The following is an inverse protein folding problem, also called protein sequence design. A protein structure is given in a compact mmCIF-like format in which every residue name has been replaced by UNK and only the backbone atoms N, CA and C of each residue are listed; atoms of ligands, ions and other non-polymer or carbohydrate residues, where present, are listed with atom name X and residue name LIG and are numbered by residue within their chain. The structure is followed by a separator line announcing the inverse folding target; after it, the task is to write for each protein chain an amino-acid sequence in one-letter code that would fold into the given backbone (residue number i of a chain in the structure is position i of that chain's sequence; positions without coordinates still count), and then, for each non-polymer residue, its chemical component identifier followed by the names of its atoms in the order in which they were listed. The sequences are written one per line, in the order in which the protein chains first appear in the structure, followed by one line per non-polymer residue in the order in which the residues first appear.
data_IF_090212866336
#
_entry.id   IF_090212866336
#
_cell.length_a   1.000
_cell.length_b   1.000
_cell.length_c   1.000
_cell.angle_alpha   90.00
_cell.angle_beta   90.00
_cell.angle_gamma   90.00
#
_symmetry.space_group_name_H-M   'P 1'
#
loop_
_entity.id
_entity.type
_entity.pdbx_description
1 polymer ?
#
# COMPACT_ATOMS: atom_id res chain seq x y z
N UNK A 1 -11.64 -28.79 -14.66
CA UNK A 1 -10.43 -28.10 -15.49
C UNK A 1 -10.82 -26.65 -15.35
N UNK A 2 -11.28 -25.74 -14.27
CA UNK A 2 -11.77 -25.03 -14.13
C UNK A 2 -10.54 -23.68 -14.32
N UNK A 3 -10.62 -22.92 -15.50
CA UNK A 3 -9.79 -21.53 -15.30
C UNK A 3 -10.28 -20.72 -14.21
N UNK A 4 -8.67 -19.74 -13.81
CA UNK A 4 -8.89 -19.19 -12.66
C UNK A 4 -9.66 -18.06 -13.46
N UNK A 5 -10.99 -17.53 -12.44
CA UNK A 5 -11.62 -16.79 -12.69
C UNK A 5 -11.23 -15.00 -12.65
N UNK A 6 -11.14 -14.33 -13.56
CA UNK A 6 -11.04 -13.28 -13.66
C UNK A 6 -11.78 -12.61 -11.92
N UNK A 7 -10.98 -12.96 -11.29
CA UNK A 7 -11.03 -12.15 -10.11
C UNK A 7 -11.51 -10.61 -10.15
N UNK A 8 -11.95 -9.85 -10.27
CA UNK A 8 -12.23 -8.25 -10.79
C UNK A 8 -11.02 -7.74 -10.06
N UNK A 9 -10.45 -7.49 -10.23
CA UNK A 9 -9.32 -7.06 -9.49
C UNK A 9 -9.57 -5.38 -9.08
N UNK A 10 -10.05 -4.79 -8.29
CA UNK A 10 -10.79 -3.37 -8.80
C UNK A 10 -9.45 -2.36 -7.79
N UNK A 11 -8.50 -1.48 -8.58
CA UNK A 11 -7.84 -0.64 -8.52
C UNK A 11 -8.16 0.12 -7.26
N UNK A 12 -7.27 0.50 -6.29
CA UNK A 12 -7.09 1.84 -5.34
C UNK A 12 -7.24 2.75 -6.10
N UNK A 13 -7.85 3.95 -5.91
CA UNK A 13 -7.44 5.25 -6.42
C UNK A 13 -6.77 6.04 -6.61
N UNK A 14 -5.33 5.69 -7.15
CA UNK A 14 -4.23 6.44 -7.90
C UNK A 14 -4.91 6.96 -8.57
N UNK A 15 -5.40 6.86 -9.47
CA UNK A 15 -5.97 7.84 -10.57
C UNK A 15 -7.01 8.80 -10.35
N UNK A 16 -7.19 9.55 -9.34
CA UNK A 16 -7.73 10.38 -8.80
C UNK A 16 -7.81 11.91 -9.33
N UNK A 17 -9.10 12.35 -9.23
CA UNK A 17 -9.02 14.22 -9.38
C UNK A 17 -8.42 14.44 -8.11
N UNK A 18 -7.45 15.63 -9.08
CA UNK A 18 -6.30 16.70 -7.72
C UNK A 18 -7.61 16.93 -6.33
N UNK A 19 -6.92 16.26 -5.31
CA UNK A 19 -7.97 16.70 -3.70
C UNK A 19 -7.43 17.72 -3.62
N UNK A 20 -8.35 18.89 -3.25
CA UNK A 20 -7.55 20.06 -2.26
C UNK A 20 -6.74 20.34 -0.76
N UNK A 21 -6.70 18.77 -0.50
CA UNK A 21 -5.74 18.36 0.67
C UNK A 21 -5.18 16.62 1.15
N UNK A 22 -4.03 16.25 0.98
CA UNK A 22 -3.31 15.41 1.19
C UNK A 22 -3.03 15.21 2.09
N UNK A 23 -2.61 13.71 2.74
CA UNK A 23 -2.17 13.01 4.22
C UNK A 23 -1.03 12.27 3.59
N UNK A 24 0.06 12.74 3.79
CA UNK A 24 1.53 11.38 3.39
C UNK A 24 1.23 10.69 5.07
N UNK A 25 1.43 9.35 5.40
CA UNK A 25 2.16 8.75 5.78
C UNK A 25 3.04 7.57 6.10
N UNK A 26 3.97 7.38 6.68
CA UNK A 26 5.21 6.35 6.15
C UNK A 26 5.32 5.70 7.96
N UNK A 27 5.10 4.32 7.87
CA UNK A 27 5.64 3.82 9.04
C UNK A 27 6.47 2.53 8.83
N UNK A 28 7.80 2.12 9.48
CA UNK A 28 8.07 0.89 9.84
C UNK A 28 7.58 -0.34 10.43
N UNK A 29 7.51 -1.24 9.79
CA UNK A 29 7.16 -2.45 10.57
C UNK A 29 8.01 -3.26 11.40
N UNK A 30 7.45 -3.12 12.62
CA UNK A 30 8.35 -3.54 13.33
C UNK A 30 8.25 -5.00 13.60
N UNK A 31 9.93 -5.35 13.78
CA UNK A 31 9.96 -7.02 13.85
C UNK A 31 8.88 -7.84 14.40
N UNK A 32 8.57 -8.83 14.12
CA UNK A 32 8.02 -9.98 14.58
C UNK A 32 6.64 -10.55 13.96
N UNK A 33 6.15 -11.69 14.34
CA UNK A 33 4.91 -12.04 13.80
C UNK A 33 3.52 -11.19 14.26
N UNK A 34 3.52 -11.23 15.62
CA UNK A 34 2.52 -10.62 15.46
C UNK A 34 2.07 -8.83 15.06
N UNK A 35 3.33 -7.83 14.75
CA UNK A 35 2.84 -6.94 14.21
C UNK A 35 2.80 -7.01 12.49
N UNK A 36 3.36 -8.57 12.00
CA UNK A 36 2.92 -8.02 11.18
C UNK A 36 1.27 -8.83 10.31
N UNK A 37 0.70 -9.70 11.88
CA UNK A 37 -0.89 -10.18 11.55
C UNK A 37 -1.52 -8.66 11.95
N UNK A 38 -0.98 -7.60 12.75
CA UNK A 38 -2.22 -6.42 12.85
C UNK A 38 -2.09 -5.57 11.70
N UNK A 39 -0.83 -5.67 10.98
CA UNK A 39 -1.02 -4.93 9.78
C UNK A 39 -1.74 -5.48 8.64
N UNK A 40 -1.51 -7.14 8.80
CA UNK A 40 -2.55 -7.44 7.84
C UNK A 40 -4.05 -7.67 8.36
N UNK A 41 -3.86 -7.61 9.20
CA UNK A 41 -5.76 -7.48 9.51
C UNK A 41 -6.12 -6.05 9.41
N UNK A 42 -5.10 -4.90 9.78
CA UNK A 42 -5.85 -4.10 9.30
C UNK A 42 -5.93 -3.66 7.59
N UNK A 43 -5.05 -4.32 6.60
CA UNK A 43 -5.39 -4.12 5.36
C UNK A 43 -6.84 -4.82 4.84
N UNK A 44 -7.09 -5.76 5.78
CA UNK A 44 -8.56 -6.04 5.59
C UNK A 44 -9.83 -5.34 5.78
N UNK A 45 -9.47 -4.38 6.83
CA UNK A 45 -10.52 -3.11 7.46
C UNK A 45 -10.21 -2.04 6.52
N UNK A 46 -9.33 -1.81 6.10
CA UNK A 46 -8.96 -0.06 5.49
C UNK A 46 -9.85 0.06 4.72
N UNK A 47 -10.81 -0.41 3.88
CA UNK A 47 -11.74 -0.03 2.82
C UNK A 47 -13.31 0.08 3.99
N UNK A 48 -12.89 -0.22 4.74
CA UNK A 48 -14.48 -0.50 5.89
C UNK A 48 -14.01 1.05 6.74
N UNK A 49 -12.52 1.27 6.80
CA UNK A 49 -12.37 3.05 7.56
C UNK A 49 -12.72 3.78 6.77
N UNK A 50 -12.21 3.66 5.43
CA UNK A 50 -12.14 5.03 4.29
C UNK A 50 -13.95 5.18 3.94
N UNK A 51 -14.50 4.12 3.99
CA UNK A 51 -16.01 4.22 3.53
C UNK A 51 -16.62 4.96 5.21
N UNK A 52 -15.93 4.57 6.56
CA UNK A 52 -16.93 4.95 7.59
C UNK A 52 -16.46 6.37 7.55
N UNK A 53 -15.13 7.02 7.63
CA UNK A 53 -14.71 8.18 8.00
C UNK A 53 -15.63 9.19 6.50
N UNK A 54 -15.71 8.61 5.19
CA UNK A 54 -15.82 9.35 4.17
C UNK A 54 -17.61 9.59 4.37
N UNK A 55 -18.22 8.67 4.57
CA UNK A 55 -19.64 8.93 5.41
C UNK A 55 -20.13 10.32 6.27
N UNK A 56 -19.00 10.59 6.58
CA UNK A 56 -18.95 11.59 7.85
C UNK A 56 -19.29 12.92 6.83
N UNK A 57 -18.50 12.79 5.86
CA UNK A 57 -17.66 14.33 4.89
C UNK A 57 -18.33 13.66 3.17
N UNK A 58 -19.76 13.55 2.99
CA UNK A 58 -20.38 13.19 1.60
C UNK A 58 -19.19 13.17 0.54
N UNK A 59 -18.89 15.06 0.37
CA UNK A 59 -18.52 15.90 -0.27
C UNK A 59 -17.07 15.87 -0.39
N UNK A 60 -16.20 15.27 0.62
CA UNK A 60 -14.77 14.97 0.64
C UNK A 60 -13.90 14.04 -0.01
N UNK A 61 -14.62 13.45 -0.64
CA UNK A 61 -13.89 12.27 -1.90
C UNK A 61 -12.85 11.61 -1.18
N UNK A 62 -12.76 10.89 0.06
CA UNK A 62 -11.71 10.56 0.80
C UNK A 62 -11.38 9.53 0.18
N UNK A 63 -9.91 9.35 -0.06
CA UNK A 63 -9.60 7.82 -1.03
C UNK A 63 -8.46 7.96 -0.17
N UNK A 64 -8.40 6.14 0.08
CA UNK A 64 -6.67 6.07 0.45
C UNK A 64 -5.71 4.69 -0.26
N UNK A 65 -4.77 5.28 -0.40
CA UNK A 65 -4.09 4.20 -0.80
C UNK A 65 -3.08 3.80 0.16
N UNK A 66 -3.04 2.26 -0.08
CA UNK A 66 -2.12 1.63 0.51
C UNK A 66 -1.03 1.10 -0.22
N UNK A 67 0.23 1.56 0.25
CA UNK A 67 2.15 1.00 -0.14
C UNK A 67 2.65 0.28 0.57
N UNK A 68 3.44 -0.88 -0.39
CA UNK A 68 4.19 -1.70 0.69
C UNK A 68 5.36 -1.78 0.15
N UNK A 69 6.81 -1.40 1.11
CA UNK A 69 7.57 -1.32 0.58
C UNK A 69 8.13 -2.89 0.40
N UNK A 70 9.42 -2.93 -0.08
CA UNK A 70 10.25 -4.04 -0.72
C UNK A 70 10.25 -5.11 0.31
N UNK A 71 10.87 -4.58 1.43
CA UNK A 71 11.01 -5.38 3.01
C UNK A 71 10.02 -5.79 3.71
N UNK A 72 9.35 -4.74 3.13
CA UNK A 72 7.81 -4.89 4.56
C UNK A 72 7.05 -6.23 3.73
N UNK A 73 7.42 -6.37 2.79
CA UNK A 73 6.36 -7.07 1.59
C UNK A 73 6.86 -8.58 1.62
N UNK A 74 7.96 -9.10 1.96
CA UNK A 74 8.68 -10.26 2.62
C UNK A 74 7.98 -10.53 3.69
N UNK A 75 8.00 -9.70 5.01
CA UNK A 75 7.74 -10.03 5.76
C UNK A 75 5.91 -9.98 6.43
N UNK A 76 4.89 -9.69 5.58
CA UNK A 76 3.89 -10.07 5.73
C UNK A 76 3.16 -10.57 4.51
N UNK A 77 3.72 -10.51 3.29
CA UNK A 77 3.41 -11.62 2.12
C UNK A 77 3.50 -12.95 1.42
N UNK A 78 5.50 -12.67 2.04
CA UNK A 78 6.24 -13.49 0.91
C UNK A 78 5.75 -13.76 -0.57
N UNK A 79 5.68 -14.48 -1.19
CA UNK A 79 5.23 -15.00 -2.71
C UNK A 79 3.91 -15.17 -3.23
N UNK A 80 3.58 -14.84 -4.14
CA UNK A 80 4.60 -14.18 -4.77
C UNK A 80 4.80 -12.66 -5.07
N UNK A 81 5.82 -12.16 -5.68
CA UNK A 81 6.16 -10.78 -5.17
C UNK A 81 5.97 -9.80 -6.62
N UNK A 82 5.60 -9.03 -6.83
CA UNK A 82 5.24 -7.87 -7.79
C UNK A 82 6.76 -7.67 -8.27
N UNK A 83 6.88 -8.03 -9.44
CA UNK A 83 8.34 -8.19 -10.50
C UNK A 83 8.90 -7.13 -10.42
N UNK A 84 8.59 -5.89 -10.37
CA UNK A 84 9.44 -4.55 -10.16
C UNK A 84 9.79 -4.45 -8.76
N UNK A 85 9.17 -4.99 -7.98
CA UNK A 85 9.11 -4.58 -6.59
C UNK A 85 10.46 -4.40 -5.98
N UNK A 86 11.38 -3.47 -5.31
CA UNK A 86 12.82 -3.43 -4.90
C UNK A 86 12.63 -2.19 -4.05
N UNK A 87 13.60 -2.19 -3.11
CA UNK A 87 14.04 -0.89 -2.32
C UNK A 87 14.60 0.03 -3.22
N UNK A 88 13.95 1.52 -3.00
CA UNK A 88 14.36 2.59 -3.52
C UNK A 88 16.43 2.72 -3.81
N UNK A 89 16.62 2.76 -5.21
CA UNK A 89 17.78 2.71 -5.75
C UNK A 89 18.23 4.26 -5.31
N UNK A 90 19.27 4.27 -4.53
CA UNK A 90 19.95 6.00 -4.48
C UNK A 90 20.49 6.46 -5.67
N UNK A 91 19.71 7.69 -6.24
CA UNK A 91 20.25 8.22 -7.33
C UNK A 91 21.15 9.40 -6.89
N UNK A 92 22.59 9.13 -6.98
CA UNK A 92 23.87 10.29 -6.47
C UNK A 92 24.09 10.56 -8.34
N UNK A 93 24.80 11.85 -8.19
CA UNK A 93 25.95 12.18 -8.88
C UNK A 93 26.87 11.31 -8.59
N UNK A 94 27.50 10.78 -9.58
CA UNK A 94 28.77 9.77 -9.26
C UNK A 94 29.90 10.00 -8.76
N UNK A 95 30.38 10.17 -7.68
CA UNK A 95 31.79 10.82 -7.05
C UNK A 95 32.69 9.35 -7.31
N UNK A 96 33.33 10.06 -8.57
CA UNK A 96 34.61 9.41 -8.91
C UNK A 96 35.74 9.87 -7.28
N UNK A 97 36.36 8.53 -6.98
CA UNK A 97 36.55 8.40 -5.07
C UNK A 97 37.35 7.23 -4.81
N UNK A 98 38.01 6.72 -5.69
CA UNK A 98 39.43 5.71 -5.07
C UNK A 98 40.29 6.55 -4.98
#
# INVERSE_FOLDING_TARGET
MTSPSDQNLEPQSVCSPITSSAIFMVATLAPGRDSAEAVRSWCADIAGLVRSVGKRVPAGNLTCVAGFGSKAWDALFGGPRPAALHPFKEVGVGGGGG
#
